data_IF_869506178787
#
_entry.id   IF_869506178787
#
_cell.length_a   1.000
_cell.length_b   1.000
_cell.length_c   1.000
_cell.angle_alpha   90.00
_cell.angle_beta   90.00
_cell.angle_gamma   90.00
#
_symmetry.space_group_name_H-M   'P 1'
#
loop_
_entity.id
_entity.type
_entity.pdbx_description
1 polymer ?
#
# COMPACT_ATOMS: atom_id res chain seq x y z
N UNK A 1 13.35 -53.86 -0.97
CA UNK A 1 13.01 -53.16 -2.51
C UNK A 1 12.10 -53.02 -3.01
N UNK A 2 11.44 -51.31 -2.82
CA UNK A 2 10.23 -51.06 -2.99
C UNK A 2 10.00 -51.68 -4.49
N UNK A 3 8.28 -51.77 -4.96
CA UNK A 3 8.35 -52.24 -6.09
C UNK A 3 7.77 -51.14 -6.90
N UNK A 4 9.07 -50.81 -7.99
CA UNK A 4 8.98 -49.37 -9.02
C UNK A 4 7.44 -49.38 -9.40
N UNK A 5 6.85 -50.74 -9.84
CA UNK A 5 5.41 -50.62 -10.04
C UNK A 5 4.05 -49.37 -9.91
N UNK A 6 4.45 -49.78 -8.26
CA UNK A 6 3.22 -48.48 -7.35
C UNK A 6 3.52 -46.97 -7.47
N UNK A 7 4.71 -46.41 -8.05
CA UNK A 7 4.87 -45.41 -7.92
C UNK A 7 4.32 -44.54 -9.70
N UNK A 8 3.61 -43.82 -10.17
CA UNK A 8 3.95 -43.76 -11.40
C UNK A 8 4.83 -42.61 -11.39
N UNK A 9 5.54 -43.06 -12.93
CA UNK A 9 6.70 -41.75 -13.22
C UNK A 9 6.74 -40.46 -13.26
N UNK A 10 4.84 -40.18 -13.35
CA UNK A 10 4.06 -38.88 -13.57
C UNK A 10 3.15 -38.96 -12.68
N UNK A 11 2.99 -38.14 -11.43
CA UNK A 11 1.98 -38.14 -10.99
C UNK A 11 1.17 -36.28 -11.38
N UNK A 12 0.11 -36.88 -12.42
CA UNK A 12 -1.01 -35.40 -13.30
C UNK A 12 -1.30 -35.08 -11.85
N UNK A 13 -1.19 -34.09 -11.29
CA UNK A 13 -1.98 -33.21 -10.40
C UNK A 13 -2.73 -32.54 -11.54
N UNK A 14 -4.35 -33.23 -11.36
CA UNK A 14 -5.08 -32.45 -11.72
C UNK A 14 -5.53 -31.59 -10.95
N UNK A 15 -4.85 -30.01 -10.86
CA UNK A 15 -4.93 -28.67 -10.44
C UNK A 15 -6.07 -27.73 -11.43
N UNK A 16 -7.25 -28.14 -10.92
CA UNK A 16 -8.90 -27.73 -11.31
C UNK A 16 -8.21 -26.24 -11.27
N UNK A 17 -7.84 -25.46 -12.36
CA UNK A 17 -7.68 -24.18 -12.95
C UNK A 17 -8.93 -23.41 -12.14
N UNK A 18 -10.14 -23.68 -12.25
CA UNK A 18 -11.14 -22.97 -11.92
C UNK A 18 -12.01 -22.81 -10.17
N UNK A 19 -11.14 -24.30 -9.86
CA UNK A 19 -11.17 -23.99 -8.30
C UNK A 19 -10.05 -23.18 -7.70
N UNK A 20 -9.06 -23.28 -8.19
CA UNK A 20 -7.48 -22.30 -7.72
C UNK A 20 -7.70 -20.95 -7.63
N UNK A 21 -8.71 -20.33 -9.06
CA UNK A 21 -9.27 -19.01 -9.11
C UNK A 21 -10.30 -18.85 -8.12
N UNK A 22 -10.98 -19.81 -7.31
CA UNK A 22 -12.31 -19.39 -6.57
C UNK A 22 -11.64 -19.42 -5.21
N UNK A 23 -10.27 -19.88 -5.02
CA UNK A 23 -9.74 -20.54 -3.84
C UNK A 23 -9.29 -19.13 -3.50
N UNK A 24 -8.28 -18.77 -4.37
CA UNK A 24 -7.00 -17.32 -4.44
C UNK A 24 -8.26 -16.25 -4.00
N UNK A 25 -9.26 -16.24 -4.61
CA UNK A 25 -9.85 -14.97 -4.39
C UNK A 25 -11.00 -15.11 -2.89
N UNK A 26 -11.23 -15.89 -2.68
CA UNK A 26 -11.01 -16.47 -1.15
C UNK A 26 -9.97 -15.87 -0.01
N UNK A 27 -9.06 -16.05 -0.38
CA UNK A 27 -8.25 -15.63 0.60
C UNK A 27 -8.02 -14.56 0.07
N UNK A 28 -7.57 -13.69 -0.85
CA UNK A 28 -7.76 -12.02 -1.04
C UNK A 28 -8.57 -11.84 -0.12
N UNK A 29 -10.14 -11.87 -0.14
CA UNK A 29 -11.26 -11.48 0.41
C UNK A 29 -10.91 -11.01 1.74
N UNK A 30 -10.21 -12.47 2.64
CA UNK A 30 -10.21 -13.05 3.70
C UNK A 30 -8.86 -12.31 4.00
N UNK A 31 -7.79 -11.92 3.38
CA UNK A 31 -7.01 -10.70 3.61
C UNK A 31 -5.61 -12.10 4.19
N UNK A 32 -5.65 -13.37 4.20
CA UNK A 32 -4.81 -14.38 4.25
C UNK A 32 -3.84 -14.61 3.19
N UNK A 33 -4.03 -13.72 1.88
CA UNK A 33 -3.07 -13.45 0.36
C UNK A 33 -2.49 -13.24 0.91
N UNK A 34 -2.12 -11.96 1.51
CA UNK A 34 -1.04 -11.09 1.22
C UNK A 34 0.11 -11.10 2.25
N UNK A 35 0.58 -11.92 2.58
CA UNK A 35 1.91 -12.12 3.41
C UNK A 35 3.21 -11.51 2.78
N UNK A 36 4.28 -11.10 3.95
CA UNK A 36 5.21 -10.55 3.08
C UNK A 36 5.96 -11.81 2.92
N UNK A 37 5.86 -12.98 3.04
CA UNK A 37 6.27 -13.96 2.05
C UNK A 37 6.20 -13.86 0.94
N UNK A 38 7.15 -14.75 -0.38
CA UNK A 38 7.05 -15.45 -1.46
C UNK A 38 6.13 -14.56 -2.12
N UNK A 39 6.61 -13.26 -2.51
CA UNK A 39 5.82 -11.65 -3.45
C UNK A 39 5.51 -12.16 -4.66
N UNK A 40 7.00 -12.26 -4.94
CA UNK A 40 7.29 -12.48 -6.62
C UNK A 40 6.44 -13.95 -7.57
N UNK A 41 6.66 -15.08 -6.26
CA UNK A 41 5.89 -16.23 -6.69
C UNK A 41 4.38 -15.95 -6.93
N UNK A 42 3.77 -14.98 -5.75
CA UNK A 42 2.42 -15.09 -5.99
C UNK A 42 1.98 -13.59 -7.23
N UNK A 43 2.70 -13.00 -7.10
CA UNK A 43 2.41 -12.33 -8.40
C UNK A 43 2.44 -12.94 -10.02
N UNK A 44 3.30 -13.63 -9.91
CA UNK A 44 3.50 -14.29 -10.89
C UNK A 44 2.56 -15.55 -11.26
N UNK A 45 1.61 -16.15 -10.27
CA UNK A 45 0.66 -16.89 -10.04
C UNK A 45 -0.87 -16.07 -10.72
N UNK A 46 -0.76 -14.75 -9.63
CA UNK A 46 -1.88 -14.06 -10.21
C UNK A 46 -1.88 -14.15 -11.52
N UNK A 47 -0.96 -13.68 -12.16
CA UNK A 47 -0.40 -13.72 -13.74
C UNK A 47 -1.11 -14.94 -14.51
N UNK A 48 -0.35 -15.75 -14.26
CA UNK A 48 -0.61 -17.12 -14.92
C UNK A 48 -2.21 -17.27 -14.85
N UNK A 49 -2.99 -17.31 -13.53
CA UNK A 49 -4.30 -17.33 -13.58
C UNK A 49 -5.32 -16.47 -13.93
N UNK A 50 -4.95 -15.24 -14.25
CA UNK A 50 -5.07 -13.93 -14.98
C UNK A 50 -6.21 -13.73 -13.92
N UNK A 51 -5.79 -13.49 -13.00
CA UNK A 51 -6.73 -13.03 -11.64
C UNK A 51 -5.77 -10.92 -11.54
N UNK A 52 -7.33 -10.32 -11.35
CA UNK A 52 -6.42 -8.87 -11.45
C UNK A 52 -6.74 -8.50 -10.28
N UNK A 53 -5.92 -8.56 -9.38
CA UNK A 53 -5.79 -7.94 -7.68
C UNK A 53 -4.69 -6.88 -7.64
N UNK A 54 -4.97 -6.13 -7.23
CA UNK A 54 -4.40 -4.85 -6.61
C UNK A 54 -3.86 -5.24 -5.63
N UNK A 55 -3.05 -5.23 -4.80
CA UNK A 55 -2.38 -5.44 -3.54
C UNK A 55 -2.35 -4.60 -2.48
N UNK A 56 -2.84 -3.27 -3.36
CA UNK A 56 -2.93 -1.73 -2.73
C UNK A 56 -4.46 -1.96 -2.04
N UNK A 57 -4.55 -2.45 -0.80
CA UNK A 57 -5.88 -2.13 -0.15
C UNK A 57 -5.09 -1.11 0.48
N UNK A 58 -4.72 0.34 0.03
CA UNK A 58 -4.30 1.33 0.51
C UNK A 58 -5.82 2.03 1.03
N UNK A 59 -6.92 1.88 1.29
CA UNK A 59 -7.71 2.55 2.04
C UNK A 59 -7.22 3.27 3.28
N UNK A 60 -6.57 2.69 4.25
CA UNK A 60 -6.16 2.98 5.29
C UNK A 60 -4.85 3.67 5.14
N UNK A 61 -3.99 3.71 4.23
CA UNK A 61 -2.58 4.42 4.08
C UNK A 61 -3.78 5.44 3.02
N UNK A 62 -4.11 5.22 2.08
CA UNK A 62 -4.85 6.84 1.73
C UNK A 62 -5.74 7.39 2.90
N UNK A 63 -6.54 6.96 3.31
CA UNK A 63 -6.59 7.95 4.40
C UNK A 63 -6.14 8.58 5.52
N UNK A 64 -4.79 7.74 5.97
CA UNK A 64 -3.61 8.43 6.66
C UNK A 64 -3.13 9.64 5.39
N UNK A 65 -2.64 9.25 4.21
CA UNK A 65 -2.13 9.84 3.83
C UNK A 65 -3.08 11.00 3.45
N UNK A 66 -4.08 11.27 3.45
CA UNK A 66 -5.08 12.67 3.23
C UNK A 66 -5.25 13.32 4.55
N UNK A 67 -4.78 12.67 5.90
CA UNK A 67 -4.76 13.38 6.87
C UNK A 67 -3.55 14.23 7.09
N UNK A 68 -2.76 13.58 6.94
CA UNK A 68 -0.88 14.14 6.79
C UNK A 68 -1.48 15.21 5.65
N UNK A 69 -2.10 15.16 4.81
CA UNK A 69 -1.66 16.38 3.57
C UNK A 69 -2.27 17.65 4.17
N UNK A 70 -3.64 17.39 4.90
CA UNK A 70 -4.37 18.06 5.74
C UNK A 70 -3.86 19.08 6.50
N UNK A 71 -3.08 18.30 7.66
CA UNK A 71 -1.83 19.14 8.18
C UNK A 71 -1.10 19.55 8.34
N UNK A 72 -0.09 19.33 6.87
CA UNK A 72 0.74 19.96 6.32
C UNK A 72 0.17 21.46 6.11
N UNK A 73 -1.01 21.90 5.30
CA UNK A 73 -1.76 23.28 4.76
C UNK A 73 -2.27 23.71 6.08
N UNK A 74 -2.28 23.25 7.00
CA UNK A 74 -2.25 23.96 8.26
C UNK A 74 -1.11 24.58 8.73
N UNK A 75 0.01 24.03 8.80
CA UNK A 75 1.16 24.40 9.46
C UNK A 75 1.35 25.67 8.31
N UNK A 76 1.62 25.56 7.33
CA UNK A 76 1.62 26.50 6.31
C UNK A 76 0.94 27.51 6.57
N UNK A 77 -0.14 27.21 7.09
CA UNK A 77 -0.73 28.77 7.16
C UNK A 77 -0.66 29.36 8.43
N UNK A 78 -0.41 28.71 9.41
CA UNK A 78 0.48 28.54 10.48
C UNK A 78 1.74 29.83 10.02
N UNK A 79 2.81 29.09 9.72
CA UNK A 79 3.72 30.09 9.17
C UNK A 79 3.79 30.93 8.47
N UNK A 80 2.89 31.22 7.61
CA UNK A 80 2.97 32.22 6.93
C UNK A 80 2.26 33.28 7.35
N UNK A 81 1.30 33.15 8.64
CA UNK A 81 0.85 34.42 9.47
C UNK A 81 1.99 34.47 10.23
N UNK A 82 2.89 33.76 10.71
CA UNK A 82 3.94 34.02 11.71
C UNK A 82 4.84 34.97 11.25
N UNK A 83 5.07 34.62 9.39
CA UNK A 83 6.14 35.32 8.95
C UNK A 83 5.41 36.85 8.65
N UNK A 84 3.83 37.16 8.53
CA UNK A 84 3.70 38.33 7.97
C UNK A 84 3.68 39.22 9.20
N UNK A 85 3.59 38.78 10.20
CA UNK A 85 3.15 39.09 11.71
C UNK A 85 4.55 40.11 12.19
N UNK A 86 5.99 38.80 12.28
CA UNK A 86 7.50 39.38 12.21
C UNK A 86 7.66 40.28 11.50
N UNK A 87 7.19 40.16 9.66
CA UNK A 87 7.29 41.55 8.68
C UNK A 87 6.66 42.75 9.46
N UNK A 88 5.37 42.79 10.44
CA UNK A 88 4.67 43.77 10.91
C UNK A 88 5.50 44.61 11.70
N UNK A 89 6.21 43.93 12.72
CA UNK A 89 7.02 43.96 13.62
C UNK A 89 8.09 44.96 13.43
N UNK A 90 8.74 44.53 12.72
CA UNK A 90 10.31 44.71 12.03
C UNK A 90 10.06 46.24 11.33
N UNK A 91 8.66 46.19 10.64
CA UNK A 91 8.66 47.42 10.39
C UNK A 91 8.25 48.86 11.12
N UNK A 92 7.52 48.43 12.13
CA UNK A 92 7.14 49.17 13.42
C UNK A 92 7.97 49.57 14.40
N UNK A 93 9.37 48.54 14.47
CA UNK A 93 10.47 49.26 15.34
C UNK A 93 11.05 49.96 14.30
N UNK A 94 11.44 49.70 13.43
CA UNK A 94 12.13 50.72 12.67
C UNK A 94 11.85 52.12 12.20
N UNK A 95 10.39 52.70 12.38
CA UNK A 95 9.41 53.62 12.55
C UNK A 95 9.42 54.57 13.75
N UNK A 96 10.06 53.76 14.70
CA UNK A 96 10.19 53.82 15.66
C UNK A 96 11.51 54.63 16.24
N UNK A 97 12.72 53.89 15.54
CA UNK A 97 14.15 54.33 15.94
C UNK A 97 14.45 55.99 14.62
N UNK A 98 13.59 56.33 14.32
CA UNK A 98 13.75 57.51 13.30
C UNK A 98 13.18 58.72 13.50
N UNK A 99 12.55 59.04 14.96
CA UNK A 99 12.14 60.05 15.56
C UNK A 99 12.55 60.38 16.82
#
# INVERSE_FOLDING_TARGET
>A
RRWQTWFPEVIHYYADVDKTRIEIKRLIKDGEWDTKEFTEMREKLLKELQIKHNPIDNEVILEKLEKLTSNDDNLEKEIRGISINLQKLLKSELYHDQV
#
